data_IF_703266762375
#
_entry.id   IF_703266762375
#
_cell.length_a   1.000
_cell.length_b   1.000
_cell.length_c   1.000
_cell.angle_alpha   90.00
_cell.angle_beta   90.00
_cell.angle_gamma   90.00
#
_symmetry.space_group_name_H-M   'P 1'
#
loop_
_entity.id
_entity.type
_entity.pdbx_description
1 polymer ?
#
# COMPACT_ATOMS: atom_id res chain seq x y z
N UNK A 1 54.07 -26.34 55.77
CA UNK A 1 52.87 -26.88 55.34
C UNK A 1 51.80 -25.92 55.49
N UNK A 2 51.77 -25.98 54.26
CA UNK A 2 51.20 -24.33 53.64
C UNK A 2 50.03 -25.07 52.92
N UNK A 3 48.92 -24.60 53.14
CA UNK A 3 47.51 -25.19 52.30
C UNK A 3 47.05 -24.44 51.73
N UNK A 4 47.23 -24.04 50.61
CA UNK A 4 46.63 -23.12 49.27
C UNK A 4 45.30 -23.75 48.95
N UNK A 5 44.55 -23.08 49.06
CA UNK A 5 42.92 -23.11 48.79
C UNK A 5 42.65 -22.29 47.62
N UNK A 6 42.81 -23.02 46.54
CA UNK A 6 42.49 -22.51 45.30
C UNK A 6 40.95 -22.54 45.37
N UNK A 7 40.03 -20.55 44.76
CA UNK A 7 38.99 -20.17 44.53
C UNK A 7 38.73 -20.65 43.41
N UNK A 8 37.86 -21.39 42.69
CA UNK A 8 37.44 -21.36 41.22
C UNK A 8 36.21 -20.11 41.57
N UNK A 9 36.43 -19.63 40.70
CA UNK A 9 35.40 -18.32 40.20
C UNK A 9 34.54 -18.94 38.91
N UNK A 10 33.22 -19.50 39.28
CA UNK A 10 32.58 -19.82 38.21
C UNK A 10 31.77 -18.45 37.62
N UNK A 11 32.25 -17.85 36.46
CA UNK A 11 31.65 -16.54 36.14
C UNK A 11 30.38 -17.33 35.38
N UNK A 12 29.48 -16.75 35.60
CA UNK A 12 28.27 -17.10 34.74
C UNK A 12 28.29 -15.99 33.65
N UNK A 13 28.80 -16.61 32.74
CA UNK A 13 28.28 -15.75 30.87
C UNK A 13 26.63 -15.64 30.62
N UNK A 14 26.05 -14.98 31.64
CA UNK A 14 24.15 -14.64 30.62
C UNK A 14 24.40 -14.78 29.39
N UNK A 15 24.57 -15.32 28.33
CA UNK A 15 24.14 -15.43 27.27
C UNK A 15 22.37 -14.50 26.63
N UNK A 16 22.73 -13.19 26.74
CA UNK A 16 21.61 -12.45 26.17
C UNK A 16 21.15 -12.84 24.70
N UNK A 17 20.54 -14.22 24.65
CA UNK A 17 20.24 -14.64 23.29
C UNK A 17 18.88 -13.44 22.57
N UNK A 18 19.50 -12.24 21.89
CA UNK A 18 18.78 -11.35 20.84
C UNK A 18 17.88 -12.13 20.30
N UNK A 19 16.96 -12.78 20.58
CA UNK A 19 15.76 -13.10 19.80
C UNK A 19 14.99 -12.30 18.65
N UNK A 20 15.39 -11.77 17.39
CA UNK A 20 15.57 -11.03 16.61
C UNK A 20 13.45 -10.69 16.77
N UNK A 21 13.00 -9.50 17.19
CA UNK A 21 11.53 -9.49 17.28
C UNK A 21 11.32 -9.77 16.03
N UNK A 22 10.37 -11.00 15.37
CA UNK A 22 9.47 -11.48 14.04
C UNK A 22 8.57 -10.39 13.74
N UNK A 23 9.26 -9.42 12.99
CA UNK A 23 8.51 -8.09 12.29
C UNK A 23 6.87 -8.66 12.51
N UNK A 24 5.66 -7.74 13.16
CA UNK A 24 4.51 -8.05 13.11
C UNK A 24 3.83 -7.65 11.37
N UNK A 25 4.18 -8.68 10.41
CA UNK A 25 3.40 -8.36 9.26
C UNK A 25 2.15 -8.60 8.93
N UNK A 26 1.36 -7.75 8.87
CA UNK A 26 -0.24 -7.41 8.35
C UNK A 26 -0.10 -8.10 7.14
N UNK A 27 -1.23 -9.06 6.25
CA UNK A 27 -1.81 -9.21 5.21
C UNK A 27 -2.12 -7.95 4.17
N UNK A 28 -1.86 -7.59 2.78
CA UNK A 28 -2.09 -6.75 2.34
C UNK A 28 -3.41 -5.83 2.37
N UNK A 29 -4.36 -6.70 2.52
CA UNK A 29 -5.74 -6.36 2.99
C UNK A 29 -6.04 -6.90 3.92
N UNK A 30 -6.60 -5.93 5.51
CA UNK A 30 -6.72 -6.40 6.65
C UNK A 30 -8.51 -6.13 7.23
N UNK A 31 -8.91 -6.59 7.38
CA UNK A 31 -10.74 -6.17 7.94
C UNK A 31 -10.95 -5.48 9.23
N UNK A 32 -11.64 -4.95 9.61
CA UNK A 32 -12.27 -3.73 10.61
C UNK A 32 -11.94 -4.34 11.99
N UNK A 33 -12.17 -5.90 11.85
CA UNK A 33 -12.06 -7.08 13.09
C UNK A 33 -10.30 -6.71 13.76
N UNK A 34 -9.68 -6.82 12.71
CA UNK A 34 -8.43 -7.50 12.82
C UNK A 34 -7.72 -6.00 12.94
N UNK A 35 -7.86 -4.51 12.09
CA UNK A 35 -7.50 -3.48 12.74
C UNK A 35 -7.51 -3.15 13.91
N UNK A 36 -8.96 -3.60 14.65
CA UNK A 36 -9.08 -2.82 15.92
C UNK A 36 -8.48 -3.71 16.97
N UNK A 37 -8.62 -4.94 16.73
CA UNK A 37 -7.69 -5.95 17.41
C UNK A 37 -5.86 -6.03 17.81
N UNK A 38 -5.76 -4.86 16.44
CA UNK A 38 -4.12 -4.54 16.19
C UNK A 38 -3.74 -2.75 16.36
N UNK A 39 -4.83 -2.11 16.72
CA UNK A 39 -4.48 -0.97 17.03
C UNK A 39 -3.23 -0.01 17.35
N UNK A 40 -2.91 -1.06 18.82
CA UNK A 40 -1.74 -0.22 19.19
C UNK A 40 -0.19 -0.60 18.48
N UNK A 41 0.03 -1.96 17.55
CA UNK A 41 0.66 -2.41 17.15
C UNK A 41 1.22 -2.42 15.79
N UNK A 42 -0.19 -1.04 15.05
CA UNK A 42 0.02 -0.83 13.99
C UNK A 42 0.51 1.10 14.02
N UNK A 43 1.00 1.73 12.56
CA UNK A 43 0.62 2.71 12.21
C UNK A 43 -0.70 3.00 11.20
N UNK A 44 -1.83 3.28 12.17
CA UNK A 44 -2.98 3.87 11.15
C UNK A 44 -2.96 5.23 10.38
N UNK A 45 -2.81 5.18 9.25
CA UNK A 45 -2.84 6.38 8.72
C UNK A 45 -3.83 6.82 7.77
N UNK A 46 -4.85 7.57 7.99
CA UNK A 46 -5.51 8.07 7.48
C UNK A 46 -5.82 9.32 6.44
N UNK A 47 -5.96 8.93 5.26
CA UNK A 47 -5.55 9.70 3.74
C UNK A 47 -7.06 10.44 3.20
N UNK A 48 -8.02 10.47 4.12
CA UNK A 48 -9.41 11.28 3.69
C UNK A 48 -8.24 12.96 4.15
N UNK A 49 -9.42 13.82 3.36
CA UNK A 49 -9.72 15.28 3.82
C UNK A 49 -9.48 15.48 5.43
N UNK A 50 -9.19 16.74 5.62
CA UNK A 50 -8.87 16.60 7.16
C UNK A 50 -10.06 17.22 8.20
N UNK A 51 -11.04 17.45 6.92
CA UNK A 51 -12.71 17.75 7.26
C UNK A 51 -13.19 16.41 7.95
N UNK A 52 -13.12 15.35 7.30
CA UNK A 52 -13.73 14.06 7.09
C UNK A 52 -12.98 13.48 8.41
N UNK A 53 -11.60 13.20 8.68
CA UNK A 53 -10.48 13.06 9.33
C UNK A 53 -11.37 13.77 10.75
N UNK A 54 -11.48 14.91 10.77
CA UNK A 54 -11.92 15.49 11.91
C UNK A 54 -13.45 15.71 12.36
N UNK A 55 -14.54 14.81 11.39
CA UNK A 55 -15.67 14.97 11.51
C UNK A 55 -15.38 13.25 12.49
N UNK A 56 -14.35 12.11 12.14
CA UNK A 56 -14.47 10.77 12.78
C UNK A 56 -13.65 9.82 12.01
N UNK A 57 -12.43 9.94 12.86
CA UNK A 57 -11.47 8.51 12.24
C UNK A 57 -11.45 7.48 13.28
N UNK A 58 -10.51 6.62 12.54
CA UNK A 58 -10.03 4.97 13.27
C UNK A 58 -8.91 5.47 14.65
N UNK A 59 -9.20 5.21 15.59
CA UNK A 59 -8.54 5.79 16.77
C UNK A 59 -7.36 5.62 16.49
N UNK A 60 -6.51 6.72 17.44
CA UNK A 60 -5.16 6.76 17.02
C UNK A 60 -4.63 7.11 15.45
N UNK A 61 -5.47 6.71 14.89
CA UNK A 61 -4.70 7.34 13.55
C UNK A 61 -4.40 8.66 13.34
N UNK A 62 -3.11 8.86 12.65
CA UNK A 62 -2.66 9.90 12.04
C UNK A 62 -3.44 10.29 10.45
N UNK A 63 -3.65 11.64 10.65
CA UNK A 63 -4.47 12.51 9.32
C UNK A 63 -2.78 12.47 8.28
N UNK A 64 -2.83 12.34 7.17
CA UNK A 64 -1.82 12.50 5.97
C UNK A 64 -2.52 12.27 4.68
N UNK A 65 -2.83 13.44 4.53
CA UNK A 65 -3.76 13.65 2.96
C UNK A 65 -3.66 13.02 1.89
N UNK A 66 -4.59 12.54 1.06
CA UNK A 66 -4.14 11.41 -0.20
C UNK A 66 -2.77 12.72 -1.16
N UNK A 67 -3.09 13.83 -1.16
CA UNK A 67 -2.15 14.57 -2.16
C UNK A 67 -0.86 14.77 -1.51
N UNK A 68 -0.57 14.55 -0.51
CA UNK A 68 0.85 14.06 0.23
C UNK A 68 1.63 12.85 -0.81
N UNK A 69 0.97 12.09 -1.49
CA UNK A 69 1.41 10.94 -1.77
C UNK A 69 1.63 10.72 -2.87
N UNK A 70 0.51 11.35 -3.90
CA UNK A 70 0.45 11.05 -4.93
C UNK A 70 -0.10 12.64 -5.55
N UNK A 71 1.09 13.96 -6.43
CA UNK A 71 1.11 14.53 -6.31
C UNK A 71 1.02 15.17 -8.03
N UNK A 72 0.36 16.28 -8.03
CA UNK A 72 0.21 16.74 -9.74
C UNK A 72 1.79 17.58 -9.72
N UNK A 73 2.08 16.81 -11.23
CA UNK A 73 3.81 17.62 -11.67
C UNK A 73 3.27 17.72 -13.50
N UNK A 74 3.74 18.99 -13.65
CA UNK A 74 3.93 18.96 -15.36
C UNK A 74 2.76 18.79 -15.78
N UNK A 75 1.29 18.84 -15.32
CA UNK A 75 -0.31 18.12 -15.99
C UNK A 75 -0.05 17.14 -16.02
N UNK A 76 0.65 16.11 -15.26
CA UNK A 76 0.47 14.55 -15.14
C UNK A 76 -0.26 14.92 -13.69
N UNK A 77 -1.35 14.07 -13.46
CA UNK A 77 -1.81 13.87 -12.70
C UNK A 77 -1.07 12.17 -11.59
N UNK A 78 -1.48 12.32 -10.30
CA UNK A 78 -0.82 11.33 -9.53
C UNK A 78 0.53 10.59 -9.80
N UNK A 79 1.58 12.03 -10.13
CA UNK A 79 3.16 11.57 -9.79
C UNK A 79 3.51 11.40 -8.65
N UNK A 80 4.16 10.27 -8.46
CA UNK A 80 5.32 10.23 -7.46
C UNK A 80 6.20 11.75 -6.87
N UNK A 81 5.66 11.87 -5.58
CA UNK A 81 6.72 13.40 -4.90
C UNK A 81 8.42 12.74 -4.92
N UNK A 82 9.11 14.07 -5.18
CA UNK A 82 10.57 13.44 -5.11
C UNK A 82 10.88 12.69 -3.65
N UNK A 83 11.96 12.15 -4.08
CA UNK A 83 12.12 11.46 -2.60
C UNK A 83 12.31 11.78 -1.65
N UNK A 84 13.12 12.84 -1.20
CA UNK A 84 13.16 13.37 -0.21
C UNK A 84 11.85 13.89 0.27
N UNK A 85 10.95 14.57 -0.49
CA UNK A 85 9.74 15.08 0.13
C UNK A 85 8.87 14.09 0.56
N UNK A 86 8.98 12.29 0.05
CA UNK A 86 8.67 11.04 0.90
C UNK A 86 9.02 11.14 1.70
N UNK A 87 10.41 11.31 2.07
CA UNK A 87 11.35 11.02 3.55
C UNK A 87 10.81 12.00 4.45
N UNK A 88 10.80 13.24 4.33
CA UNK A 88 10.08 14.28 4.91
C UNK A 88 9.03 13.88 5.18
N UNK A 89 7.90 13.52 4.60
CA UNK A 89 6.63 13.48 5.15
C UNK A 89 6.35 11.75 5.65
N UNK A 90 6.82 11.29 5.35
CA UNK A 90 7.53 9.71 6.07
C UNK A 90 7.95 10.20 8.10
N UNK A 91 8.81 10.71 7.90
CA UNK A 91 9.76 11.46 8.66
C UNK A 91 8.60 12.58 9.74
N UNK A 92 7.96 13.39 9.08
CA UNK A 92 6.82 13.99 10.23
C UNK A 92 5.74 13.38 10.35
N UNK A 93 5.52 12.16 9.98
CA UNK A 93 4.37 10.89 10.21
C UNK A 93 4.72 9.96 11.10
N UNK A 94 6.33 10.03 11.63
CA UNK A 94 6.85 8.74 12.80
C UNK A 94 6.85 7.47 11.93
N UNK A 95 6.70 7.35 10.42
CA UNK A 95 6.94 6.12 10.05
C UNK A 95 8.03 5.48 9.68
N UNK A 96 8.63 4.54 9.75
CA UNK A 96 10.17 3.69 10.06
C UNK A 96 10.17 2.37 8.76
N UNK A 97 10.72 2.00 7.74
CA UNK A 97 10.92 1.16 7.31
C UNK A 97 10.45 -0.18 8.21
N UNK A 98 10.22 -0.36 9.15
CA UNK A 98 10.29 -1.61 10.34
C UNK A 98 8.41 -1.28 10.56
N UNK A 99 7.68 -0.12 10.23
CA UNK A 99 6.22 0.03 10.98
C UNK A 99 5.36 -0.76 10.09
N UNK A 100 5.05 -1.52 10.68
CA UNK A 100 3.40 -1.74 10.18
C UNK A 100 2.68 -0.59 9.49
N UNK A 101 2.15 -0.63 8.72
CA UNK A 101 1.34 0.83 8.51
C UNK A 101 -0.41 0.17 7.77
N UNK A 102 -1.22 0.75 8.23
CA UNK A 102 -2.40 0.80 7.53
C UNK A 102 -3.32 1.86 7.16
N UNK A 103 -3.45 1.61 5.65
CA UNK A 103 -3.95 2.94 5.05
C UNK A 103 -5.59 2.91 5.23
N UNK A 104 -6.12 3.88 5.50
CA UNK A 104 -7.35 4.24 5.69
C UNK A 104 -7.94 5.08 4.72
N UNK A 105 -8.69 5.03 4.05
CA UNK A 105 -9.50 6.06 3.15
C UNK A 105 -10.99 6.14 2.78
N UNK A 106 -11.75 6.53 2.10
CA UNK A 106 -13.08 6.44 1.66
C UNK A 106 -12.58 5.28 0.66
N UNK A 107 -14.03 4.98 0.46
CA UNK A 107 -14.28 3.87 -0.73
C UNK A 107 -15.38 3.95 -1.35
N UNK A 108 -16.32 5.03 -1.53
CA UNK A 108 -17.43 5.36 -1.80
C UNK A 108 -17.35 5.90 -3.18
N UNK A 109 -16.32 6.06 -3.99
CA UNK A 109 -16.69 5.97 -5.44
C UNK A 109 -15.05 5.04 -5.41
N UNK A 110 -14.67 4.48 -7.18
CA UNK A 110 -13.48 3.84 -7.79
C UNK A 110 -12.27 4.63 -7.40
N UNK A 111 -11.68 5.84 -7.30
CA UNK A 111 -11.12 7.16 -7.43
C UNK A 111 -10.86 6.99 -5.59
N UNK A 112 -11.47 6.84 -4.74
CA UNK A 112 -11.28 6.63 -3.61
C UNK A 112 -10.58 5.52 -3.03
N UNK A 113 -11.38 4.80 -3.60
CA UNK A 113 -11.17 2.91 -3.60
C UNK A 113 -9.43 2.91 -4.03
N UNK A 114 -9.36 3.25 -5.09
CA UNK A 114 -7.84 3.20 -5.40
C UNK A 114 -6.85 4.15 -4.90
N UNK A 115 -7.11 5.30 -4.43
CA UNK A 115 -6.14 6.03 -3.26
C UNK A 115 -5.87 5.30 -2.34
N UNK A 116 -6.51 4.27 -1.53
CA UNK A 116 -6.04 3.38 -0.60
C UNK A 116 -5.06 3.04 -0.62
N UNK A 117 -5.11 2.29 -2.13
CA UNK A 117 -4.16 1.14 -2.99
C UNK A 117 -3.17 1.64 -3.07
N UNK A 118 -3.22 3.24 -3.70
CA UNK A 118 -2.05 3.90 -4.56
C UNK A 118 -1.16 4.52 -3.21
N UNK A 119 -1.37 4.39 -2.29
CA UNK A 119 -1.14 5.31 -1.04
C UNK A 119 -0.24 4.04 -0.49
N UNK A 120 -1.02 2.69 -0.34
CA UNK A 120 0.04 1.37 -0.15
C UNK A 120 1.12 1.10 -0.59
N UNK A 121 0.94 1.46 -2.28
CA UNK A 121 2.13 1.64 -2.94
C UNK A 121 3.25 2.35 -3.23
N UNK A 122 2.99 3.51 -2.93
CA UNK A 122 3.67 4.74 -2.24
C UNK A 122 4.42 4.44 -1.14
N UNK A 123 3.78 3.67 -0.48
CA UNK A 123 4.77 3.53 1.00
C UNK A 123 5.61 2.05 0.84
N UNK A 124 5.43 1.03 -0.04
CA UNK A 124 6.11 0.09 -0.57
C UNK A 124 7.02 0.83 -1.62
N UNK A 125 6.45 1.86 -2.50
CA UNK A 125 8.13 2.16 -3.00
C UNK A 125 9.03 3.05 -1.94
N UNK A 126 8.59 3.66 -1.21
CA UNK A 126 9.65 3.86 -0.29
C UNK A 126 10.13 2.98 0.73
N UNK A 127 9.65 1.85 0.65
CA UNK A 127 10.49 0.51 1.43
C UNK A 127 9.96 0.33 2.91
N UNK A 128 8.87 0.73 2.96
CA UNK A 128 7.95 0.55 4.11
C UNK A 128 8.13 -1.45 4.06
N UNK A 129 8.47 -1.84 4.70
CA UNK A 129 8.11 -3.51 4.59
C UNK A 129 7.07 -3.67 5.12
N UNK A 130 6.10 -3.44 5.93
CA UNK A 130 4.83 -3.83 5.97
C UNK A 130 3.66 -2.94 5.70
N UNK A 131 3.01 -3.05 4.87
CA UNK A 131 1.46 -2.25 4.94
C UNK A 131 0.74 -2.77 4.21
N UNK A 132 -0.54 -2.59 5.01
CA UNK A 132 -1.59 -3.40 4.65
C UNK A 132 -3.01 -1.96 4.29
N UNK A 133 -3.93 -2.20 3.57
CA UNK A 133 -5.49 -1.43 3.62
C UNK A 133 -6.47 -1.60 4.14
N UNK A 134 -7.02 -0.67 4.89
CA UNK A 134 -8.58 -1.41 5.46
C UNK A 134 -9.47 -1.84 4.21
N UNK A 135 -9.82 -2.76 4.17
CA UNK A 135 -10.87 -3.44 3.47
C UNK A 135 -12.23 -2.54 3.63
N UNK A 136 -12.69 -2.33 2.73
CA UNK A 136 -14.28 -1.34 2.29
C UNK A 136 -13.87 0.07 3.18
N UNK A 137 -12.82 0.13 3.38
CA UNK A 137 -12.31 1.77 3.99
C UNK A 137 -13.01 2.00 5.31
N UNK A 138 -12.98 3.15 5.70
CA UNK A 138 -14.11 4.32 6.86
C UNK A 138 -15.39 3.84 6.68
N UNK A 139 -15.75 3.79 5.83
CA UNK A 139 -17.36 3.39 5.52
C UNK A 139 -17.74 1.67 6.20
N UNK A 140 -16.91 0.89 5.85
CA UNK A 140 -16.92 -0.34 6.07
C UNK A 140 -16.15 -0.45 7.73
N UNK A 141 -15.58 0.30 8.12
CA UNK A 141 -15.16 0.50 9.81
C UNK A 141 -16.83 1.23 10.54
N UNK A 142 -17.42 2.42 10.30
CA UNK A 142 -18.06 3.16 10.69
C UNK A 142 -19.54 1.78 10.73
N UNK A 143 -19.83 1.16 9.51
CA UNK A 143 -21.09 0.19 9.34
C UNK A 143 -20.66 -1.01 10.29
N UNK A 144 -19.02 -1.60 10.41
CA UNK A 144 -19.53 -2.66 12.08
C UNK A 144 -19.03 -2.67 12.93
N UNK A 145 -19.52 -1.03 13.32
CA UNK A 145 -20.14 -0.66 14.70
C UNK A 145 -18.85 -0.27 15.39
N UNK A 146 -17.92 0.37 14.51
CA UNK A 146 -16.61 0.17 15.48
C UNK A 146 -15.97 1.38 16.09
N UNK A 147 -15.45 1.84 16.99
CA UNK A 147 -15.11 2.61 17.57
C UNK A 147 -14.84 3.87 16.55
N UNK A 148 -15.04 5.23 16.89
CA UNK A 148 -14.71 6.09 16.15
C UNK A 148 -14.47 7.59 17.09
N UNK A 149 -12.77 7.83 17.10
CA UNK A 149 -12.57 8.86 17.80
C UNK A 149 -12.60 10.29 16.59
N UNK A 150 -12.74 11.83 17.57
CA UNK A 150 -11.99 12.45 17.14
C UNK A 150 -11.40 13.55 17.39
N UNK A 151 -10.04 12.62 18.28
CA UNK A 151 -8.91 13.10 19.30
C UNK A 151 -7.89 13.83 18.13
N UNK A 152 -7.35 14.96 17.90
CA UNK A 152 -6.21 15.20 17.11
C UNK A 152 -5.09 14.59 17.27
N UNK A 153 -4.57 13.53 16.58
CA UNK A 153 -3.38 12.42 16.97
C UNK A 153 -2.07 13.34 16.45
N UNK A 154 -1.44 13.94 17.21
CA UNK A 154 0.22 14.58 16.70
C UNK A 154 1.24 13.09 16.73
N UNK A 155 1.49 12.86 15.43
CA UNK A 155 2.43 11.70 15.34
C UNK A 155 3.37 12.42 15.69
N UNK A 156 4.40 11.59 16.42
CA UNK A 156 5.91 11.47 16.60
C UNK A 156 7.23 11.76 16.13
N UNK A 157 7.63 12.26 15.23
CA UNK A 157 8.23 12.54 14.16
C UNK A 157 9.60 11.82 14.49
N UNK A 158 10.02 10.97 13.16
CA UNK A 158 11.78 10.23 13.33
C UNK A 158 12.31 10.29 12.04
N UNK A 159 13.17 10.29 12.12
CA UNK A 159 13.97 10.56 11.33
C UNK A 159 13.90 9.06 10.01
N UNK A 160 13.39 9.29 8.92
CA UNK A 160 12.97 8.08 7.49
C UNK A 160 14.46 7.82 7.00
N UNK A 161 14.99 6.72 7.65
CA UNK A 161 16.33 6.06 6.80
C UNK A 161 16.09 4.80 5.81
N UNK A 162 14.33 4.98 5.54
CA UNK A 162 14.08 3.53 4.60
C UNK A 162 15.02 3.95 2.96
N UNK A 163 15.23 2.64 2.33
CA UNK A 163 15.84 2.81 0.96
C UNK A 163 14.43 2.72 -0.02
N UNK A 164 14.56 3.58 -1.14
CA UNK A 164 13.44 3.38 -1.41
C UNK A 164 13.75 2.09 -2.55
N UNK A 165 12.59 1.27 -3.02
CA UNK A 165 12.43 0.02 -3.92
C UNK A 165 12.14 0.58 -5.42
N UNK A 166 13.26 1.06 -6.11
CA UNK A 166 12.77 1.72 -7.52
C UNK A 166 12.02 0.48 -8.25
N UNK A 167 12.01 -0.47 -7.98
CA UNK A 167 11.81 -1.55 -9.16
C UNK A 167 10.41 -1.95 -8.97
N UNK A 168 9.49 -1.52 -8.42
CA UNK A 168 7.83 -1.59 -8.06
C UNK A 168 7.64 -0.40 -9.09
N UNK A 169 8.68 0.51 -10.20
CA UNK A 169 8.24 1.25 -10.97
C UNK A 169 8.39 0.75 -12.07
N UNK A 170 7.78 0.84 -13.03
CA UNK A 170 7.90 0.59 -14.83
C UNK A 170 7.52 2.07 -15.26
N UNK A 171 9.20 2.02 -16.05
CA UNK A 171 9.41 3.47 -16.99
C UNK A 171 8.94 2.97 -18.12
N UNK A 172 8.66 3.89 -18.76
CA UNK A 172 7.81 3.82 -20.14
C UNK A 172 8.96 3.64 -21.22
N UNK A 173 10.36 3.12 -21.22
CA UNK A 173 11.43 2.53 -21.56
C UNK A 173 11.30 1.24 -21.04
N UNK A 174 11.12 0.86 -19.88
CA UNK A 174 11.44 -0.69 -19.41
C UNK A 174 9.70 -1.19 -20.14
N UNK A 175 9.04 -0.60 -20.06
CA UNK A 175 7.68 -1.12 -20.42
C UNK A 175 8.17 -1.59 -22.02
N UNK A 176 8.26 -0.78 -22.82
CA UNK A 176 8.39 -0.67 -24.34
C UNK A 176 9.77 -1.94 -24.33
N UNK A 177 10.31 -2.46 -23.75
CA UNK A 177 11.46 -3.28 -23.68
C UNK A 177 10.82 -4.60 -23.27
N UNK A 178 9.77 -4.61 -22.62
CA UNK A 178 9.17 -5.82 -21.57
C UNK A 178 7.94 -6.45 -22.57
N UNK A 179 7.44 -5.97 -23.85
CA UNK A 179 6.81 -6.26 -24.53
C UNK A 179 6.73 -7.72 -25.34
N UNK A 180 5.91 -8.75 -24.88
CA UNK A 180 6.12 -9.98 -25.44
C UNK A 180 7.10 -10.71 -24.72
N UNK A 181 7.53 -10.30 -23.45
CA UNK A 181 8.55 -10.93 -22.28
C UNK A 181 7.75 -10.80 -20.89
N UNK A 182 7.07 -9.61 -20.50
CA UNK A 182 6.53 -9.70 -19.52
C UNK A 182 4.71 -9.71 -19.44
N UNK A 183 3.58 -10.45 -18.43
CA UNK A 183 2.45 -10.14 -18.82
C UNK A 183 2.29 -8.72 -18.90
N UNK A 184 1.35 -7.67 -19.48
CA UNK A 184 1.07 -6.43 -19.42
C UNK A 184 -0.49 -6.53 -19.22
N UNK A 185 -1.20 -5.73 -17.90
CA UNK A 185 -2.09 -6.02 -17.74
C UNK A 185 -2.63 -4.26 -17.40
N UNK A 186 -3.63 -4.24 -18.45
CA UNK A 186 -4.31 -2.82 -18.57
C UNK A 186 -5.57 -3.04 -17.58
N UNK A 187 -5.72 -2.40 -16.41
CA UNK A 187 -6.88 -2.49 -15.52
C UNK A 187 -7.59 -1.23 -15.91
N UNK A 188 -7.81 -0.70 -16.83
CA UNK A 188 -8.70 0.47 -17.12
C UNK A 188 -10.15 -0.44 -17.60
N UNK A 189 -11.38 0.05 -17.49
CA UNK A 189 -12.67 -0.07 -18.08
C UNK A 189 -12.52 -0.32 -19.62
N UNK A 190 -13.14 -1.52 -19.93
CA UNK A 190 -13.13 -2.08 -21.58
C UNK A 190 -13.40 -1.17 -22.37
N UNK A 191 -13.68 0.34 -22.11
CA UNK A 191 -14.14 1.34 -23.04
C UNK A 191 -12.71 2.25 -23.29
N UNK A 192 -11.78 2.22 -22.29
CA UNK A 192 -10.86 2.41 -22.44
C UNK A 192 -9.34 1.82 -22.66
N UNK A 193 -9.94 0.29 -22.72
CA UNK A 193 -9.13 -0.79 -23.13
C UNK A 193 -9.44 -0.31 -24.75
N UNK A 194 -10.60 -1.01 -25.47
CA UNK A 194 -10.74 -1.24 -26.70
C UNK A 194 -10.50 0.34 -27.33
N UNK A 195 -10.20 1.48 -26.70
CA UNK A 195 -10.26 2.42 -27.30
C UNK A 195 -11.67 3.07 -28.02
N UNK A 196 -12.88 3.09 -27.24
CA UNK A 196 -14.08 3.72 -27.51
C UNK A 196 -13.79 4.90 -26.71
N UNK A 197 -12.96 5.01 -25.45
CA UNK A 197 -13.10 6.05 -24.71
C UNK A 197 -11.47 6.13 -24.53
N UNK A 198 -11.15 7.86 -24.07
CA UNK A 198 -9.73 8.13 -23.64
C UNK A 198 -9.56 9.25 -22.83
N UNK A 199 -8.64 9.80 -21.71
CA UNK A 199 -8.70 10.98 -21.27
C UNK A 199 -8.40 11.88 -22.12
N UNK A 200 -8.51 12.97 -21.61
CA UNK A 200 -7.66 14.29 -22.83
C UNK A 200 -6.37 14.13 -22.53
N UNK A 201 -5.64 14.28 -21.65
CA UNK A 201 -4.81 13.99 -21.75
C UNK A 201 -3.58 13.09 -22.38
N UNK A 202 -4.33 11.58 -22.82
CA UNK A 202 -3.68 10.37 -23.63
C UNK A 202 -4.10 10.88 -24.72
N UNK A 203 -2.43 10.88 -25.42
CA UNK A 203 -2.31 11.23 -26.98
C UNK A 203 -3.24 10.36 -27.86
N UNK A 204 -3.62 8.98 -27.15
CA UNK A 204 -3.67 7.66 -29.07
C UNK A 204 -4.63 6.95 -27.49
N UNK A 205 -5.69 6.31 -28.20
CA UNK A 205 -6.76 5.39 -27.59
C UNK A 205 -6.14 4.10 -27.65
N UNK A 206 -6.81 3.59 -26.69
CA UNK A 206 -6.47 1.95 -26.94
C UNK A 206 -5.66 1.60 -25.98
N UNK A 207 -4.77 0.05 -26.08
CA UNK A 207 -4.09 -0.22 -24.88
C UNK A 207 -2.86 -0.40 -25.61
N UNK A 208 -2.10 -0.78 -24.73
CA UNK A 208 -0.27 -1.13 -25.01
C UNK A 208 -0.50 -2.40 -25.88
N UNK A 209 0.57 -2.77 -26.88
CA UNK A 209 0.30 -4.06 -27.76
C UNK A 209 0.71 -5.35 -26.87
N UNK A 210 -0.11 -6.21 -26.82
CA UNK A 210 0.01 -7.24 -26.25
C UNK A 210 -1.17 -7.67 -24.43
N UNK A 211 -1.16 -6.28 -24.51
CA UNK A 211 -1.84 -6.46 -22.85
C UNK A 211 -3.20 -7.19 -22.84
N UNK A 212 -3.66 -7.22 -21.91
CA UNK A 212 -4.69 -7.84 -21.32
C UNK A 212 -5.78 -7.15 -20.52
N UNK A 213 -6.74 -7.53 -20.52
CA UNK A 213 -7.67 -6.59 -19.75
C UNK A 213 -8.09 -6.90 -18.74
N UNK A 214 -7.95 -6.35 -17.52
CA UNK A 214 -8.54 -7.08 -16.15
C UNK A 214 -8.72 -5.28 -15.45
N UNK A 215 -10.20 -5.61 -15.85
CA UNK A 215 -10.60 -4.21 -15.21
C UNK A 215 -10.32 -4.18 -13.77
N UNK A 216 -10.56 -2.77 -12.99
CA UNK A 216 -10.46 -2.56 -11.87
C UNK A 216 -11.97 -2.55 -10.90
N UNK A 217 -12.60 -2.35 -11.30
CA UNK A 217 -14.18 -2.83 -11.19
C UNK A 217 -14.31 -4.31 -10.56
N UNK A 218 -14.11 -5.12 -11.34
CA UNK A 218 -14.15 -6.43 -11.31
C UNK A 218 -13.50 -7.09 -9.74
N UNK A 219 -12.44 -6.24 -9.47
CA UNK A 219 -11.87 -6.57 -7.87
C UNK A 219 -12.63 -6.31 -6.86
N UNK A 220 -13.92 -5.30 -6.64
CA UNK A 220 -14.51 -5.21 -5.74
C UNK A 220 -16.03 -5.76 -5.39
N UNK A 221 -16.77 -5.84 -4.65
CA UNK A 221 -17.89 -6.13 -4.45
C UNK A 221 -18.98 -4.92 -4.12
N UNK A 222 -19.79 -4.38 -4.45
CA UNK A 222 -20.69 -3.46 -4.37
C UNK A 222 -21.02 -2.58 -3.04
N UNK A 223 -20.78 -3.25 -1.61
CA UNK A 223 -20.06 -2.38 -0.38
C UNK A 223 -18.65 -1.65 -0.40
N UNK A 224 -18.32 -1.89 -1.12
CA UNK A 224 -16.25 -1.25 -1.35
C UNK A 224 -15.43 -2.35 -1.03
N UNK A 225 -15.90 -3.29 -0.45
CA UNK A 225 -14.74 -4.60 -0.08
C UNK A 225 -14.04 -5.22 -0.89
N UNK A 226 -12.97 -5.91 -1.01
CA UNK A 226 -12.68 -6.75 -1.98
C UNK A 226 -13.29 -7.72 -2.15
N UNK A 227 -13.42 -8.43 -3.38
CA UNK A 227 -13.97 -10.02 -3.41
C UNK A 227 -13.30 -10.88 -2.60
N UNK A 228 -13.49 -12.16 -2.65
CA UNK A 228 -12.91 -13.27 -1.62
C UNK A 228 -11.43 -13.29 -2.41
N UNK A 229 -10.60 -13.79 -1.90
CA UNK A 229 -9.28 -13.30 -2.33
C UNK A 229 -8.82 -15.21 -3.13
N UNK A 230 -10.00 -15.66 -3.07
CA UNK A 230 -9.85 -16.69 -4.18
C UNK A 230 -10.71 -16.52 -5.49
N UNK A 231 -11.50 -15.81 -5.54
CA UNK A 231 -11.51 -15.30 -6.89
C UNK A 231 -11.23 -13.80 -7.36
N UNK A 232 -10.09 -13.45 -6.72
CA UNK A 232 -9.07 -12.34 -7.44
C UNK A 232 -8.10 -13.02 -7.64
N UNK A 233 -7.79 -14.19 -7.18
CA UNK A 233 -6.46 -15.22 -7.73
C UNK A 233 -7.02 -16.18 -9.10
N UNK A 234 -8.53 -16.28 -8.97
CA UNK A 234 -8.77 -16.93 -10.44
C UNK A 234 -9.08 -15.83 -11.11
N UNK A 235 -9.36 -15.03 -10.91
CA UNK A 235 -9.27 -13.24 -11.95
C UNK A 235 -8.20 -13.21 -12.48
N UNK A 236 -7.05 -13.48 -11.84
CA UNK A 236 -5.53 -12.87 -12.14
C UNK A 236 -5.09 -14.03 -12.84
N UNK A 237 -5.49 -15.45 -12.14
CA UNK A 237 -4.82 -16.18 -13.20
C UNK A 237 -5.12 -16.71 -14.73
N UNK A 238 -6.65 -16.45 -14.60
CA UNK A 238 -7.30 -16.03 -15.96
C UNK A 238 -6.63 -15.44 -16.92
N UNK A 239 -6.26 -14.10 -16.62
CA UNK A 239 -5.27 -12.89 -17.15
C UNK A 239 -4.32 -13.06 -17.84
N UNK A 240 -3.52 -13.69 -16.48
CA UNK A 240 -1.73 -13.69 -16.89
C UNK A 240 -1.20 -15.23 -16.87
N UNK A 241 -2.41 -15.82 -16.50
CA UNK A 241 -1.15 -17.23 -16.55
C UNK A 241 -1.09 -17.76 -14.84
N UNK A 242 -0.76 -18.95 -14.38
CA UNK A 242 -0.53 -19.37 -13.22
C UNK A 242 1.39 -19.52 -12.79
N UNK A 243 1.91 -19.00 -13.94
CA UNK A 243 3.20 -19.12 -13.61
C UNK A 243 3.57 -17.72 -12.63
N UNK A 244 3.80 -18.35 -11.37
CA UNK A 244 3.96 -17.05 -10.76
C UNK A 244 5.74 -16.56 -10.60
N UNK A 245 6.53 -17.51 -11.26
CA UNK A 245 7.55 -16.71 -11.91
C UNK A 245 7.54 -15.54 -12.77
N UNK A 246 6.21 -15.37 -13.83
CA UNK A 246 6.20 -14.39 -15.06
C UNK A 246 5.95 -12.97 -14.04
N UNK A 247 7.11 -12.34 -14.83
CA UNK A 247 6.77 -10.89 -14.65
C UNK A 247 5.70 -10.14 -14.50
N UNK A 248 4.63 -9.43 -14.33
CA UNK A 248 3.63 -8.37 -14.72
C UNK A 248 3.44 -7.38 -14.17
N UNK A 249 3.54 -6.60 -15.39
CA UNK A 249 3.23 -5.35 -15.34
C UNK A 249 1.77 -4.55 -15.63
N UNK A 250 1.50 -3.88 -14.83
CA UNK A 250 0.24 -3.28 -14.35
C UNK A 250 0.24 -1.59 -14.89
N UNK A 251 -0.82 -1.10 -15.46
CA UNK A 251 -1.35 0.13 -15.78
C UNK A 251 -2.41 0.49 -16.21
N UNK A 252 -2.29 2.12 -15.62
CA UNK A 252 -3.43 3.00 -16.03
C UNK A 252 -3.16 4.21 -17.09
N UNK A 253 -3.99 5.24 -17.12
CA UNK A 253 -3.92 6.74 -17.72
C UNK A 253 -2.97 6.75 -16.86
N UNK A 254 -3.10 7.09 -15.52
CA UNK A 254 -2.32 7.90 -14.46
C UNK A 254 -1.59 7.58 -13.09
N UNK A 255 -1.17 5.96 -13.68
CA UNK A 255 -0.70 5.14 -12.13
C UNK A 255 -1.77 5.05 -10.82
N UNK A 256 -3.11 5.43 -10.82
CA UNK A 256 -3.68 5.65 -9.68
C UNK A 256 -4.69 4.34 -9.72
N UNK A 257 -5.70 4.01 -10.45
CA UNK A 257 -6.35 2.78 -10.45
C UNK A 257 -5.66 1.66 -10.79
N UNK A 258 -3.94 1.81 -11.39
CA UNK A 258 -2.99 0.55 -11.39
C UNK A 258 -2.77 -0.32 -10.12
N UNK A 259 -2.43 0.52 -9.14
CA UNK A 259 -1.85 0.26 -7.84
C UNK A 259 -3.21 -0.69 -7.38
N UNK A 260 -4.27 -0.72 -7.17
CA UNK A 260 -5.54 -2.19 -6.83
C UNK A 260 -4.88 -3.13 -7.76
N UNK A 261 -5.01 -4.17 -8.26
CA UNK A 261 -4.42 -5.09 -9.43
C UNK A 261 -2.62 -5.16 -8.86
N UNK A 262 -2.00 -4.06 -9.01
CA UNK A 262 -0.52 -4.55 -8.56
C UNK A 262 0.07 -4.78 -7.13
N UNK A 263 -1.42 -3.98 -5.96
CA UNK A 263 -1.18 -4.46 -4.94
C UNK A 263 -1.94 -5.94 -4.64
N UNK A 264 -2.56 -6.64 -5.15
CA UNK A 264 -3.37 -7.58 -5.39
C UNK A 264 -2.73 -8.92 -5.96
N UNK A 265 -1.72 -8.73 -6.87
CA UNK A 265 -0.73 -9.67 -7.45
C UNK A 265 0.47 -9.84 -6.67
#
# INVERSE_FOLDING_TARGET
MGNTKSKILVGLLALLLCVPAAAFAADTVVSADWLQANLSKVATVDIRKVEDYNAGHVPGAINVFYGVWAIQKAGLLNELPADDDLRDSLSAAGIEPTTTVVVVGSTANMAEKANNTRVGWTLKYAGVGSVAVLDGGMEKWVAAGKPVSKDAVKPKAKPYRGAFNKAVLASKAYILSSIGKAAIVDVREPDFYSGAKKLDFVARPGHLKGAVNLPTAAAYNDDGTFKPMADLEAMAKKAVGDDKGKEIIVYCDSGRVASIWWYLL
#
